data_IF_770466360143
#
_entry.id   IF_770466360143
#
_cell.length_a   1.000
_cell.length_b   1.000
_cell.length_c   1.000
_cell.angle_alpha   90.00
_cell.angle_beta   90.00
_cell.angle_gamma   90.00
#
_symmetry.space_group_name_H-M   'P 1'
#
loop_
_entity.id
_entity.type
_entity.pdbx_description
1 polymer ?
#
# COMPACT_ATOMS: atom_id res chain seq x y z
N UNK A 1 15.38 -29.58 28.75
CA UNK A 1 14.20 -29.85 28.92
C UNK A 1 13.97 -29.21 27.24
N UNK A 2 14.31 -30.62 26.49
CA UNK A 2 14.49 -30.70 24.83
C UNK A 2 13.04 -29.86 24.92
N UNK A 3 12.29 -28.75 24.43
CA UNK A 3 11.37 -28.41 23.34
C UNK A 3 10.94 -29.21 23.11
N UNK A 4 9.76 -29.77 22.99
CA UNK A 4 8.91 -30.64 22.00
C UNK A 4 8.42 -30.01 20.84
N UNK A 5 8.37 -30.42 19.49
CA UNK A 5 8.51 -30.17 18.44
C UNK A 5 6.67 -29.52 18.40
N UNK A 6 5.92 -30.04 18.96
CA UNK A 6 4.70 -29.21 19.42
C UNK A 6 4.43 -27.84 19.64
N UNK A 7 5.43 -27.49 20.36
CA UNK A 7 5.34 -26.07 21.36
C UNK A 7 6.07 -24.83 19.81
N UNK A 8 6.96 -25.40 19.20
CA UNK A 8 7.54 -24.59 18.11
C UNK A 8 6.23 -24.29 17.21
N UNK A 9 5.27 -24.81 16.63
CA UNK A 9 4.26 -24.76 15.64
C UNK A 9 3.21 -24.00 16.60
N UNK A 10 3.03 -23.98 17.47
CA UNK A 10 1.79 -23.24 18.26
C UNK A 10 1.88 -21.98 18.08
N UNK A 11 3.52 -21.37 18.83
CA UNK A 11 4.54 -20.15 18.47
C UNK A 11 4.52 -19.65 17.16
N UNK A 12 4.73 -19.93 15.92
CA UNK A 12 4.45 -19.52 15.04
C UNK A 12 3.18 -19.38 14.29
N UNK A 13 2.11 -20.12 15.02
CA UNK A 13 0.94 -20.23 14.28
C UNK A 13 0.30 -18.76 14.96
N UNK A 14 0.34 -19.17 16.53
CA UNK A 14 -0.03 -17.63 17.04
C UNK A 14 0.78 -16.39 16.82
N UNK A 15 1.99 -16.29 16.54
CA UNK A 15 2.53 -14.98 15.78
C UNK A 15 1.93 -14.58 14.21
N UNK A 16 2.07 -15.86 13.24
CA UNK A 16 1.04 -15.91 12.57
C UNK A 16 -0.31 -14.81 12.26
N UNK A 17 -0.85 -15.03 13.30
CA UNK A 17 -2.21 -14.89 13.73
C UNK A 17 -2.56 -13.30 14.31
N UNK A 18 -1.41 -13.19 14.81
CA UNK A 18 -1.06 -11.47 15.70
C UNK A 18 -1.12 -10.91 14.29
N UNK A 19 -0.13 -10.84 13.46
CA UNK A 19 0.44 -10.65 11.86
C UNK A 19 -0.95 -10.04 11.45
N UNK A 20 -1.49 -10.94 10.63
CA UNK A 20 -2.97 -11.14 10.39
C UNK A 20 -3.85 -9.78 11.01
N UNK A 21 -3.68 -9.92 12.41
CA UNK A 21 -4.91 -9.04 13.49
C UNK A 21 -4.45 -8.05 12.64
N UNK A 22 -2.89 -7.52 13.01
CA UNK A 22 -2.48 -6.16 12.88
C UNK A 22 -2.86 -5.47 11.82
N UNK A 23 -3.02 -6.39 10.61
CA UNK A 23 -2.96 -6.22 9.09
C UNK A 23 -4.61 -5.87 9.16
N UNK A 24 -5.66 -6.65 9.35
CA UNK A 24 -6.80 -6.24 9.59
C UNK A 24 -7.45 -4.77 10.12
N UNK A 25 -7.04 -4.79 11.56
CA UNK A 25 -7.20 -3.89 12.06
C UNK A 25 -6.46 -2.29 11.26
N UNK A 26 -5.94 -2.29 10.82
CA UNK A 26 -5.27 -1.19 10.03
C UNK A 26 -6.00 -0.92 8.86
N UNK A 27 -6.30 -1.83 8.19
CA UNK A 27 -7.39 -1.74 6.68
C UNK A 27 -8.46 -1.00 6.86
N UNK A 28 -9.19 -1.28 7.95
CA UNK A 28 -10.43 -0.56 8.28
C UNK A 28 -10.13 0.96 8.50
N UNK A 29 -9.60 1.18 9.51
CA UNK A 29 -9.12 2.58 10.02
C UNK A 29 -8.71 3.41 9.10
N UNK A 30 -7.29 2.97 8.01
CA UNK A 30 -7.16 3.90 6.83
C UNK A 30 -8.13 4.16 5.91
N UNK A 31 -9.07 2.95 5.69
CA UNK A 31 -10.08 3.33 4.31
C UNK A 31 -10.90 4.46 5.05
N UNK A 32 -11.41 3.73 6.02
CA UNK A 32 -12.48 5.25 6.75
C UNK A 32 -11.80 6.75 6.51
N UNK A 33 -10.49 6.65 7.15
CA UNK A 33 -10.01 8.07 6.69
C UNK A 33 -9.65 8.67 5.52
N UNK A 34 -9.39 7.64 4.51
CA UNK A 34 -9.09 8.09 2.98
C UNK A 34 -10.65 8.31 2.06
N UNK A 35 -11.57 7.97 2.90
CA UNK A 35 -12.93 8.09 2.24
C UNK A 35 -13.34 9.29 2.94
N UNK A 36 -13.18 10.08 3.94
CA UNK A 36 -13.57 10.82 4.97
C UNK A 36 -12.83 12.35 4.46
N UNK A 37 -12.03 11.96 4.05
CA UNK A 37 -10.75 13.20 3.95
C UNK A 37 -10.88 12.93 2.14
N UNK A 38 -11.27 12.29 1.20
CA UNK A 38 -11.62 12.43 -0.48
C UNK A 38 -13.03 13.05 -0.20
N UNK A 39 -14.03 12.56 0.57
CA UNK A 39 -15.46 13.52 0.23
C UNK A 39 -15.50 14.83 0.91
N UNK A 40 -14.13 14.74 1.87
CA UNK A 40 -14.27 16.56 2.41
C UNK A 40 -13.53 17.35 0.92
N UNK A 41 -12.11 16.82 0.35
CA UNK A 41 -12.13 17.44 -0.57
C UNK A 41 -12.63 17.58 -1.63
N UNK A 42 -13.55 16.47 -2.06
CA UNK A 42 -14.84 16.47 -3.29
C UNK A 42 -15.52 17.50 -2.93
N UNK A 43 -16.60 17.55 -1.63
CA UNK A 43 -17.06 18.80 -1.90
C UNK A 43 -16.72 20.10 -1.51
N UNK A 44 -15.67 20.65 -0.75
CA UNK A 44 -15.05 22.15 -0.78
C UNK A 44 -14.52 21.56 -2.52
N UNK A 45 -14.13 20.92 -3.40
CA UNK A 45 -13.84 21.60 -4.94
C UNK A 45 -15.27 21.51 -5.41
N UNK A 46 -16.53 20.78 -5.39
CA UNK A 46 -17.69 21.66 -5.88
C UNK A 46 -18.16 22.44 -5.10
N UNK A 47 -18.02 22.48 -3.83
CA UNK A 47 -18.93 23.73 -3.26
C UNK A 47 -17.94 25.07 -4.12
N UNK A 48 -16.48 25.15 -4.39
CA UNK A 48 -16.14 26.45 -4.63
C UNK A 48 -16.15 26.42 -6.27
N UNK A 49 -16.43 25.15 -6.88
CA UNK A 49 -16.58 25.50 -8.36
C UNK A 49 -17.77 25.32 -8.97
N UNK A 50 -18.43 26.14 -10.06
CA UNK A 50 -19.27 25.58 -10.86
C UNK A 50 -19.57 24.43 -11.80
N UNK A 51 -18.81 23.32 -11.11
CA UNK A 51 -19.58 21.58 -11.55
C UNK A 51 -19.66 20.78 -10.69
N UNK A 52 -20.35 20.43 -11.52
CA UNK A 52 -21.22 19.16 -10.35
C UNK A 52 -20.29 17.80 -10.21
N UNK A 53 -18.80 17.90 -11.15
CA UNK A 53 -18.14 16.61 -11.27
C UNK A 53 -16.55 17.27 -10.94
N UNK A 54 -15.98 16.35 -10.47
CA UNK A 54 -14.48 16.75 -10.62
C UNK A 54 -13.77 16.13 -12.13
N UNK A 55 -13.17 16.99 -11.61
CA UNK A 55 -12.05 16.66 -13.28
C UNK A 55 -11.10 15.22 -12.48
N UNK A 56 -10.55 14.82 -13.80
CA UNK A 56 -9.39 13.62 -14.07
C UNK A 56 -8.62 13.74 -12.78
N UNK A 57 -8.08 15.10 -13.04
CA UNK A 57 -6.85 15.52 -12.06
C UNK A 57 -6.96 15.75 -10.91
N UNK A 58 -7.90 16.57 -10.55
CA UNK A 58 -8.84 16.74 -9.48
C UNK A 58 -8.69 15.47 -8.39
N UNK A 59 -9.88 14.21 -9.14
CA UNK A 59 -9.97 13.38 -8.72
C UNK A 59 -8.50 12.44 -8.38
N UNK A 60 -7.55 12.71 -9.12
CA UNK A 60 -6.20 12.04 -9.08
C UNK A 60 -5.56 12.95 -7.78
N UNK A 61 -5.47 13.99 -7.42
CA UNK A 61 -4.80 14.60 -6.29
C UNK A 61 -5.68 14.51 -5.03
N UNK A 62 -6.71 14.67 -5.18
CA UNK A 62 -7.62 14.37 -3.95
C UNK A 62 -7.57 12.90 -3.37
N UNK A 63 -7.55 12.13 -4.53
CA UNK A 63 -7.17 10.46 -4.39
C UNK A 63 -5.96 10.56 -3.73
N UNK A 64 -4.66 11.27 -4.25
CA UNK A 64 -3.82 10.78 -3.53
C UNK A 64 -3.35 11.55 -2.12
N UNK A 65 -3.85 12.41 -2.11
CA UNK A 65 -3.78 13.72 -0.59
C UNK A 65 -4.63 12.50 0.51
N UNK A 66 -5.86 12.29 0.15
CA UNK A 66 -6.64 11.49 1.06
C UNK A 66 -5.92 10.31 1.51
N UNK A 67 -5.17 9.38 0.13
CA UNK A 67 -4.12 8.08 0.63
C UNK A 67 -2.97 8.97 1.82
N UNK A 68 -2.72 9.79 1.42
CA UNK A 68 -1.82 10.28 2.34
C UNK A 68 -1.48 10.45 3.84
N UNK A 69 -3.10 11.02 3.77
CA UNK A 69 -3.77 11.30 5.29
C UNK A 69 -3.64 9.75 5.88
N UNK A 70 -4.89 9.04 4.96
CA UNK A 70 -4.84 7.52 5.69
C UNK A 70 -3.82 6.86 6.09
N UNK A 71 -2.62 6.44 5.45
CA UNK A 71 -1.46 6.48 5.79
C UNK A 71 -0.59 7.25 6.61
N UNK A 72 -0.76 8.65 7.02
CA UNK A 72 0.09 9.48 7.61
C UNK A 72 -0.29 8.73 9.60
N UNK A 73 -1.82 8.72 9.36
CA UNK A 73 -2.67 7.99 11.03
C UNK A 73 -2.30 6.89 10.93
N UNK A 74 -2.30 6.00 10.25
CA UNK A 74 -2.29 4.57 10.52
C UNK A 74 -0.49 4.02 10.35
N UNK A 75 0.70 4.86 9.97
CA UNK A 75 2.07 4.45 9.94
C UNK A 75 2.51 3.85 10.94
N UNK A 76 2.26 4.15 12.44
CA UNK A 76 2.32 3.48 13.66
C UNK A 76 2.50 1.83 13.67
N UNK A 77 0.83 1.70 12.92
CA UNK A 77 0.63 0.34 13.13
C UNK A 77 1.55 -0.22 12.34
N UNK A 78 1.91 0.32 10.82
CA UNK A 78 2.74 -0.04 9.74
C UNK A 78 3.95 -0.75 10.52
N UNK A 79 4.75 0.50 11.12
CA UNK A 79 6.00 0.13 11.76
C UNK A 79 5.99 -1.19 12.37
N UNK A 80 4.95 -1.12 13.25
CA UNK A 80 4.90 -1.76 14.53
C UNK A 80 5.34 -3.42 13.67
N UNK A 81 3.55 -3.49 12.13
CA UNK A 81 3.44 -4.72 11.81
C UNK A 81 5.07 -4.95 11.35
N UNK A 82 5.40 -4.41 10.36
CA UNK A 82 7.19 -4.27 9.73
C UNK A 82 8.05 -5.39 10.75
N UNK A 83 8.32 -4.43 12.24
CA UNK A 83 9.34 -4.71 12.61
C UNK A 83 8.78 -6.07 13.41
N UNK A 84 7.56 -6.07 13.88
CA UNK A 84 6.98 -8.07 14.38
C UNK A 84 7.23 -8.68 13.58
N UNK A 85 7.27 -8.46 12.38
CA UNK A 85 7.21 -9.59 10.84
C UNK A 85 8.76 -9.58 10.72
N UNK A 86 9.56 -8.74 11.30
CA UNK A 86 11.11 -8.92 10.63
C UNK A 86 12.17 -9.56 12.05
N UNK A 87 11.53 -9.44 13.07
CA UNK A 87 11.70 -9.22 14.23
C UNK A 87 11.53 -10.92 14.63
N UNK A 88 10.49 -11.31 14.25
CA UNK A 88 9.39 -12.57 15.06
C UNK A 88 8.95 -12.48 16.35
N UNK A 89 9.28 -11.47 16.84
CA UNK A 89 8.89 -11.12 18.02
C UNK A 89 7.24 -10.80 18.56
N UNK A 90 7.11 -11.36 19.93
CA UNK A 90 5.35 -10.59 20.34
C UNK A 90 5.62 -8.99 19.59
N UNK A 91 4.20 -8.58 20.17
CA UNK A 91 4.06 -7.25 19.56
C UNK A 91 3.99 -6.28 20.68
N UNK A 92 4.06 -6.83 22.17
CA UNK A 92 3.64 -5.83 23.35
C UNK A 92 5.50 -5.78 23.74
N UNK A 93 6.29 -6.99 23.51
CA UNK A 93 8.07 -7.06 23.50
C UNK A 93 8.88 -6.06 22.23
N UNK A 94 8.01 -6.15 21.33
CA UNK A 94 8.33 -4.97 20.11
C UNK A 94 7.88 -3.74 20.25
N UNK A 95 6.76 -3.40 20.84
CA UNK A 95 6.26 -2.01 21.14
C UNK A 95 7.71 -1.16 22.66
N UNK A 96 7.69 -2.14 23.45
CA UNK A 96 8.29 -1.80 24.49
C UNK A 96 9.75 -1.79 24.43
N UNK A 97 10.56 -2.50 23.46
CA UNK A 97 11.77 -2.40 23.05
C UNK A 97 11.84 -1.31 22.02
N UNK A 98 10.92 -1.20 21.23
CA UNK A 98 10.82 -0.05 20.12
C UNK A 98 11.13 1.48 20.97
N UNK A 99 9.55 1.70 22.38
CA UNK A 99 9.84 2.83 22.93
C UNK A 99 10.84 2.85 23.70
N UNK A 100 11.94 1.70 24.41
CA UNK A 100 12.55 2.18 25.11
C UNK A 100 14.20 2.65 24.40
N UNK A 101 14.30 1.98 23.05
CA UNK A 101 15.74 1.97 22.59
C UNK A 101 15.62 3.41 22.01
N UNK A 102 14.36 3.76 21.33
CA UNK A 102 13.94 4.79 19.64
C UNK A 102 13.28 5.49 20.00
N UNK A 103 12.35 5.35 21.06
CA UNK A 103 11.54 6.26 21.97
C UNK A 103 10.32 6.62 20.82
N UNK A 104 9.12 7.37 20.88
CA UNK A 104 7.94 7.45 20.29
C UNK A 104 8.34 7.76 18.58
N UNK A 105 8.91 8.53 18.85
CA UNK A 105 9.35 9.18 16.71
C UNK A 105 9.47 7.71 16.01
N UNK A 106 10.35 6.96 16.07
CA UNK A 106 10.72 5.47 15.72
C UNK A 106 9.07 5.31 15.25
N UNK A 107 8.27 5.36 15.72
CA UNK A 107 6.48 5.15 14.90
C UNK A 107 6.48 5.46 14.03
N UNK A 108 7.10 6.70 13.49
CA UNK A 108 6.80 7.46 12.18
C UNK A 108 8.51 7.74 11.66
N UNK A 109 9.33 6.64 11.56
CA UNK A 109 10.13 6.71 10.71
C UNK A 109 9.93 5.92 9.47
N UNK A 110 10.30 6.26 8.31
CA UNK A 110 9.71 5.78 6.95
C UNK A 110 8.29 6.64 6.47
N UNK A 111 7.37 7.31 6.86
CA UNK A 111 6.52 7.88 6.76
C UNK A 111 6.60 8.56 5.52
N UNK A 112 7.74 9.66 5.48
CA UNK A 112 8.80 10.11 4.29
C UNK A 112 8.50 9.46 3.09
N UNK A 113 9.63 8.55 3.44
CA UNK A 113 9.65 7.60 2.18
C UNK A 113 8.32 7.00 1.42
N UNK A 114 7.68 6.56 2.70
CA UNK A 114 5.92 6.27 1.94
C UNK A 114 5.44 7.63 1.38
N UNK A 115 5.55 8.52 1.72
CA UNK A 115 4.74 9.84 1.15
C UNK A 115 5.17 9.63 -0.50
N UNK A 116 6.61 9.76 -0.65
CA UNK A 116 7.17 9.94 -1.91
C UNK A 116 6.74 8.71 -2.92
N UNK A 117 6.66 7.70 -2.16
CA UNK A 117 6.49 6.43 -3.01
C UNK A 117 4.72 6.83 -3.69
N UNK A 118 3.75 7.17 -2.63
CA UNK A 118 2.39 7.45 -3.34
C UNK A 118 2.19 8.34 -4.39
N UNK A 119 2.96 9.41 -4.79
CA UNK A 119 2.79 10.41 -5.39
C UNK A 119 3.06 9.55 -7.10
N UNK A 120 4.27 8.76 -7.26
CA UNK A 120 4.54 8.72 -8.48
C UNK A 120 3.91 7.34 -8.50
N UNK A 121 2.77 6.61 -7.57
CA UNK A 121 2.15 5.38 -7.99
C UNK A 121 0.73 5.80 -8.21
N UNK A 122 0.45 6.87 -8.02
CA UNK A 122 -1.38 7.52 -8.48
C UNK A 122 -1.14 7.99 -9.89
N UNK A 123 0.09 8.61 -9.92
CA UNK A 123 0.23 8.63 -11.37
C UNK A 123 0.58 7.91 -12.78
N UNK A 124 1.31 7.23 -12.05
CA UNK A 124 1.58 6.25 -13.40
C UNK A 124 0.18 5.58 -13.49
N UNK A 125 -0.39 5.06 -12.41
CA UNK A 125 -1.67 4.25 -12.34
C UNK A 125 -2.56 5.03 -12.86
N UNK A 126 -2.77 6.43 -12.80
CA UNK A 126 -4.01 6.88 -13.66
C UNK A 126 -3.56 7.26 -14.87
N UNK A 127 -2.31 7.79 -14.83
CA UNK A 127 -1.77 7.76 -16.85
C UNK A 127 -1.89 6.11 -17.62
N UNK A 128 -1.68 5.51 -16.82
CA UNK A 128 -1.93 4.16 -17.61
C UNK A 128 -4.03 3.91 -17.61
N UNK A 129 -3.99 3.61 -16.92
CA UNK A 129 -5.72 3.48 -16.72
C UNK A 129 -6.66 4.55 -17.66
N UNK A 130 -6.10 6.29 -17.92
CA UNK A 130 -7.14 6.64 -19.04
C UNK A 130 -5.87 6.37 -20.24
N UNK A 131 -4.79 6.18 -20.52
CA UNK A 131 -4.49 5.36 -21.64
C UNK A 131 -4.80 4.51 -22.44
N UNK A 132 -5.32 3.44 -21.44
CA UNK A 132 -6.08 1.82 -22.05
C UNK A 132 -7.25 2.79 -22.32
N UNK A 133 -8.24 3.03 -21.36
CA UNK A 133 -9.59 3.79 -21.50
C UNK A 133 -9.48 4.16 -22.89
N UNK A 134 -8.51 5.60 -23.31
CA UNK A 134 -8.76 6.00 -24.40
C UNK A 134 -8.84 5.32 -25.68
N UNK A 135 -7.72 4.41 -25.86
CA UNK A 135 -7.37 3.39 -26.95
C UNK A 135 -8.82 2.63 -26.59
N UNK A 136 -9.40 2.07 -25.87
CA UNK A 136 -10.62 1.05 -25.86
C UNK A 136 -11.43 1.83 -26.89
N UNK A 137 -11.64 3.38 -25.98
CA UNK A 137 -12.80 4.31 -26.57
C UNK A 137 -12.66 4.56 -28.46
N UNK A 138 -11.37 4.50 -28.92
CA UNK A 138 -10.98 4.62 -30.19
C UNK A 138 -11.36 3.78 -30.92
N UNK A 139 -11.16 2.33 -30.22
CA UNK A 139 -11.28 1.55 -30.93
C UNK A 139 -13.22 0.44 -30.99
N UNK A 140 -13.96 1.49 -29.96
CA UNK A 140 -15.15 0.37 -30.05
C UNK A 140 -16.30 2.25 -29.69
N UNK A 141 -15.76 3.34 -29.99
CA UNK A 141 -16.40 4.34 -30.59
C UNK A 141 -16.63 5.16 -29.07
N UNK A 142 -16.67 6.49 -29.58
CA UNK A 142 -16.74 7.54 -27.85
C UNK A 142 -17.94 7.53 -26.87
N UNK A 143 -19.25 6.42 -27.69
CA UNK A 143 -20.38 5.93 -26.73
C UNK A 143 -20.51 4.62 -26.40
N UNK A 144 -19.35 3.87 -26.67
CA UNK A 144 -19.31 2.67 -25.68
C UNK A 144 -19.14 2.18 -24.52
N UNK A 145 -20.54 1.87 -23.63
CA UNK A 145 -20.33 1.88 -22.63
C UNK A 145 -19.15 0.36 -22.11
N UNK A 146 -18.23 0.94 -21.57
CA UNK A 146 -17.57 -0.05 -20.82
C UNK A 146 -17.79 -0.97 -19.36
N UNK A 147 -18.05 -2.58 -20.13
CA UNK A 147 -18.56 -3.36 -19.58
C UNK A 147 -17.32 -3.57 -18.21
N UNK A 148 -18.12 -4.26 -17.02
CA UNK A 148 -17.05 -4.60 -16.02
C UNK A 148 -15.94 -5.26 -16.27
N UNK A 149 -15.54 -6.10 -17.13
CA UNK A 149 -14.69 -6.55 -17.54
C UNK A 149 -13.48 -5.65 -18.09
N UNK A 150 -13.66 -5.30 -19.36
CA UNK A 150 -12.45 -4.23 -19.96
C UNK A 150 -11.99 -3.11 -18.31
N UNK A 151 -13.00 -2.66 -17.81
CA UNK A 151 -12.61 -1.61 -16.58
C UNK A 151 -11.91 -2.30 -15.62
N UNK A 152 -11.79 -3.66 -15.45
CA UNK A 152 -11.16 -4.40 -14.37
C UNK A 152 -9.91 -4.38 -15.06
N UNK A 153 -9.81 -5.33 -16.48
CA UNK A 153 -7.76 -5.56 -16.88
C UNK A 153 -7.62 -3.95 -16.96
N UNK A 154 -8.07 -2.92 -17.42
CA UNK A 154 -7.23 -1.73 -17.12
C UNK A 154 -6.99 -1.43 -15.98
N UNK A 155 -7.59 -1.20 -14.70
CA UNK A 155 -7.56 -1.35 -13.46
C UNK A 155 -6.40 -2.04 -13.34
N UNK A 156 -6.13 -3.40 -13.44
CA UNK A 156 -5.40 -4.54 -13.04
C UNK A 156 -3.67 -4.52 -13.96
N UNK A 157 -3.82 -3.91 -15.14
CA UNK A 157 -2.65 -3.04 -15.82
C UNK A 157 -2.11 -1.88 -15.25
N UNK A 158 -2.81 -1.44 -14.69
CA UNK A 158 -2.67 -0.02 -14.59
C UNK A 158 -1.97 0.11 -13.26
N UNK A 159 -2.43 -0.55 -12.24
CA UNK A 159 -2.17 -1.20 -10.74
C UNK A 159 -0.61 -1.83 -10.78
N UNK A 160 -0.84 -3.11 -12.11
CA UNK A 160 0.51 -3.69 -12.44
C UNK A 160 1.54 -2.54 -12.80
N UNK A 161 1.34 -1.57 -13.81
CA UNK A 161 2.69 -1.18 -14.56
C UNK A 161 2.79 0.45 -13.19
N UNK A 162 2.57 1.02 -12.11
CA UNK A 162 2.24 1.68 -10.89
C UNK A 162 3.26 0.86 -10.13
N UNK A 163 2.85 -0.45 -9.76
CA UNK A 163 3.66 -1.51 -8.98
C UNK A 163 5.01 -1.33 -9.33
N UNK A 164 4.81 -1.85 -10.56
CA UNK A 164 6.25 -1.61 -11.10
C UNK A 164 7.36 -0.50 -11.20
N UNK A 165 6.59 0.71 -11.39
CA UNK A 165 7.57 1.90 -11.52
C UNK A 165 8.19 2.22 -9.99
N UNK A 166 7.21 2.19 -9.27
CA UNK A 166 7.60 2.54 -7.89
C UNK A 166 8.28 1.41 -6.71
N UNK A 167 8.24 0.30 -7.77
CA UNK A 167 8.95 -0.81 -6.51
C UNK A 167 10.33 -0.57 -6.34
N UNK A 168 11.27 0.18 -6.94
CA UNK A 168 12.71 0.50 -5.89
C UNK A 168 12.19 1.22 -4.77
N UNK A 169 11.03 2.00 -5.08
CA UNK A 169 10.97 2.83 -3.65
C UNK A 169 10.46 2.19 -2.86
N UNK A 170 9.73 1.30 -2.69
CA UNK A 170 8.81 0.59 -1.72
C UNK A 170 9.83 -0.34 -1.54
N UNK A 171 11.05 -1.07 -1.84
CA UNK A 171 12.07 -1.87 -1.63
C UNK A 171 12.93 -1.10 -0.86
N UNK A 172 13.17 -0.13 -0.88
CA UNK A 172 14.43 0.93 -0.15
C UNK A 172 13.35 1.54 1.24
N UNK A 173 11.95 1.83 1.28
CA UNK A 173 11.24 2.10 2.28
C UNK A 173 11.35 0.48 3.14
N UNK A 174 10.91 -0.58 2.96
CA UNK A 174 10.72 -1.41 3.68
C UNK A 174 12.27 -1.57 4.43
N UNK A 175 13.54 -1.40 3.96
CA UNK A 175 14.97 -1.60 4.07
C UNK A 175 14.73 -0.73 5.66
N UNK A 176 14.50 0.48 5.14
CA UNK A 176 15.09 1.74 6.21
C UNK A 176 13.76 1.48 7.79
N UNK A 177 12.48 0.68 7.19
CA UNK A 177 11.52 0.33 8.61
C UNK A 177 12.14 -0.57 9.47
N UNK A 178 13.26 -1.29 8.34
CA UNK A 178 13.60 -2.88 9.38
C UNK A 178 15.16 -2.42 10.03
N UNK A 179 15.51 -1.33 9.42
CA UNK A 179 17.38 -1.35 9.62
C UNK A 179 17.34 -0.27 11.00
N UNK A 180 16.41 -0.08 11.59
CA UNK A 180 16.95 -0.12 13.21
C UNK A 180 16.31 -0.79 14.15
N UNK A 181 16.23 -2.31 13.53
CA UNK A 181 15.84 -3.51 14.50
C UNK A 181 16.82 -3.79 14.57
N UNK A 182 18.32 -3.92 14.09
CA UNK A 182 19.75 -4.85 13.66
C UNK A 182 20.37 -3.91 15.23
N UNK A 183 20.90 -4.41 16.06
CA UNK A 183 21.65 -4.10 17.15
C UNK A 183 22.77 -3.26 16.41
N UNK A 184 23.33 -1.89 16.70
CA UNK A 184 24.44 -1.77 15.78
C UNK A 184 24.23 -1.57 14.41
N UNK A 185 22.88 -1.27 14.11
CA UNK A 185 22.53 -1.20 12.74
C UNK A 185 22.70 0.46 12.55
N UNK A 186 23.35 1.20 11.92
CA UNK A 186 23.45 2.56 11.83
C UNK A 186 22.39 2.51 10.37
N UNK A 187 21.30 3.24 9.90
CA UNK A 187 20.61 3.41 9.09
C UNK A 187 21.22 3.53 8.09
N UNK A 188 21.60 2.49 6.85
CA UNK A 188 22.38 2.56 6.06
C UNK A 188 22.41 4.06 4.71
N UNK A 189 21.22 4.25 4.92
CA UNK A 189 20.77 5.44 3.76
C UNK A 189 20.27 6.11 5.18
N UNK A 190 20.76 7.91 4.37
CA UNK A 190 20.19 9.03 4.65
C UNK A 190 18.56 9.26 4.30
N UNK A 191 18.61 9.19 3.00
CA UNK A 191 17.42 9.47 2.09
C UNK A 191 17.21 8.18 1.03
N UNK A 192 16.01 7.81 0.82
CA UNK A 192 15.21 7.08 0.00
C UNK A 192 16.30 7.28 -1.29
N UNK A 193 16.49 8.22 -2.28
CA UNK A 193 17.35 8.22 -3.38
C UNK A 193 18.82 8.16 -3.38
N UNK A 194 19.37 7.95 -2.35
CA UNK A 194 20.49 7.37 -2.01
C UNK A 194 20.74 6.06 -1.97
N UNK A 195 19.65 5.70 -1.14
CA UNK A 195 19.05 3.99 -0.90
C UNK A 195 19.43 3.27 -2.14
N UNK A 196 18.68 3.90 -3.43
CA UNK A 196 18.55 3.56 -4.64
C UNK A 196 19.36 3.17 -5.38
N UNK A 197 20.30 4.63 -5.39
CA UNK A 197 21.67 4.50 -5.69
C UNK A 197 23.04 3.60 -4.97
N UNK A 198 23.14 3.62 -3.55
CA UNK A 198 23.59 2.15 -3.03
C UNK A 198 23.61 1.27 -3.78
N UNK A 199 22.05 0.16 -3.26
CA UNK A 199 21.66 -0.62 -3.51
C UNK A 199 21.58 -0.96 -4.85
N UNK A 200 21.66 -0.07 -6.28
CA UNK A 200 21.81 -0.02 -7.32
C UNK A 200 23.32 -0.42 -7.70
N UNK A 201 24.22 0.28 -6.82
CA UNK A 201 25.87 0.25 -7.31
C UNK A 201 26.37 -1.10 -6.41
N UNK A 202 26.03 -1.50 -5.64
CA UNK A 202 26.18 -2.77 -4.51
C UNK A 202 25.56 -4.09 -4.80
N UNK A 203 24.41 -4.21 -4.90
CA UNK A 203 23.52 -5.32 -5.04
C UNK A 203 23.00 -5.69 -6.78
N UNK A 204 22.99 -4.44 -7.62
CA UNK A 204 22.65 -4.32 -8.69
C UNK A 204 21.03 -3.88 -8.64
N UNK A 205 21.09 -3.93 -9.91
CA UNK A 205 19.53 -3.17 -10.23
C UNK A 205 18.31 -4.26 -9.95
N UNK A 206 18.58 -5.59 -10.33
CA UNK A 206 17.41 -6.22 -9.92
C UNK A 206 17.18 -7.11 -8.36
N UNK A 207 17.90 -6.61 -7.56
CA UNK A 207 18.00 -5.97 -6.36
C UNK A 207 17.13 -5.30 -5.65
N UNK A 208 16.41 -4.47 -6.58
CA UNK A 208 16.33 -3.39 -6.20
C UNK A 208 14.16 -3.55 -6.29
N UNK A 209 14.31 -4.54 -7.79
CA UNK A 209 13.00 -5.75 -8.13
C UNK A 209 12.87 -7.08 -7.30
N UNK A 210 13.58 -7.47 -6.29
CA UNK A 210 13.72 -8.78 -5.66
C UNK A 210 12.39 -8.51 -4.73
N UNK A 211 11.94 -9.68 -5.11
CA UNK A 211 10.55 -9.67 -4.66
C UNK A 211 9.08 -8.93 -5.49
N UNK A 212 9.09 -8.35 -6.36
CA UNK A 212 8.45 -8.07 -7.38
C UNK A 212 7.18 -9.36 -7.63
N UNK A 213 7.59 -10.04 -8.26
CA UNK A 213 7.01 -11.35 -8.58
C UNK A 213 6.15 -12.01 -7.57
N UNK A 214 6.53 -12.51 -7.04
CA UNK A 214 5.69 -12.93 -5.45
C UNK A 214 4.81 -11.86 -4.81
N UNK A 215 5.11 -10.83 -4.92
CA UNK A 215 4.16 -9.58 -4.70
C UNK A 215 2.92 -9.45 -5.77
N UNK A 216 3.18 -9.74 -7.04
CA UNK A 216 2.24 -9.56 -7.97
C UNK A 216 1.06 -11.05 -7.82
N UNK A 217 2.18 -12.46 -7.66
CA UNK A 217 1.26 -13.81 -7.04
C UNK A 217 0.51 -13.46 -5.76
N UNK A 218 0.70 -12.20 -4.98
CA UNK A 218 -0.39 -12.28 -3.81
C UNK A 218 -1.43 -11.24 -3.87
N UNK A 219 -0.92 -10.82 -5.34
CA UNK A 219 -2.23 -8.97 -5.58
C UNK A 219 -3.62 -9.73 -6.74
N UNK A 220 -2.87 -10.86 -7.22
CA UNK A 220 -3.53 -12.24 -8.09
C UNK A 220 -5.50 -12.42 -7.68
N UNK A 221 -4.95 -13.34 -6.60
CA UNK A 221 -5.71 -13.92 -6.13
C UNK A 221 -6.34 -12.71 -5.18
N UNK A 222 -5.88 -11.79 -4.63
CA UNK A 222 -6.45 -11.05 -3.39
C UNK A 222 -7.58 -10.15 -4.32
N UNK A 223 -7.06 -9.42 -5.60
CA UNK A 223 -7.88 -8.81 -6.18
C UNK A 223 -9.53 -9.67 -6.72
N UNK A 224 -9.15 -10.74 -7.29
CA UNK A 224 -10.34 -11.97 -8.10
C UNK A 224 -11.25 -12.19 -6.41
N UNK A 225 -10.71 -11.97 -5.15
CA UNK A 225 -12.28 -12.80 -4.13
C UNK A 225 -12.19 -10.95 -3.64
N UNK A 226 -11.85 -9.85 -3.88
CA UNK A 226 -12.18 -8.20 -3.08
C UNK A 226 -13.57 -8.44 -4.24
N UNK A 227 -13.03 -8.18 -5.64
CA UNK A 227 -14.12 -8.71 -6.78
C UNK A 227 -15.33 -9.64 -6.39
N UNK A 228 -15.57 -10.61 -6.04
CA UNK A 228 -16.08 -11.65 -6.20
C UNK A 228 -16.75 -11.29 -4.97
N UNK A 229 -16.03 -11.04 -3.76
CA UNK A 229 -17.13 -10.46 -2.87
C UNK A 229 -17.89 -9.13 -2.69
N UNK A 230 -17.04 -8.21 -3.65
CA UNK A 230 -18.25 -6.98 -4.02
C UNK A 230 -19.48 -6.84 -4.87
N UNK A 231 -19.45 -8.45 -5.52
CA UNK A 231 -20.36 -8.80 -6.38
C UNK A 231 -21.34 -9.17 -5.82
N UNK A 232 -21.32 -10.04 -4.78
CA UNK A 232 -22.25 -11.13 -3.86
C UNK A 232 -22.64 -9.94 -3.00
N UNK A 233 -21.89 -9.26 -2.84
CA UNK A 233 -22.57 -8.16 -1.36
C UNK A 233 -23.79 -7.01 -2.25
N UNK A 234 -23.35 -6.58 -3.45
CA UNK A 234 -24.18 -6.14 -4.70
C UNK A 234 -25.27 -7.14 -4.73
N UNK A 235 -25.04 -8.12 -4.76
CA UNK A 235 -26.09 -9.16 -4.81
C UNK A 235 -27.18 -9.20 -3.85
N UNK A 236 -26.73 -9.05 -2.68
CA UNK A 236 -27.31 -9.37 -1.05
C UNK A 236 -28.02 -8.27 -1.04
N UNK A 237 -27.46 -6.48 -1.13
CA UNK A 237 -28.04 -5.27 -0.77
C UNK A 237 -29.52 -5.08 -1.89
N UNK A 238 -29.26 -5.64 -3.02
CA UNK A 238 -29.86 -5.33 -4.07
C UNK A 238 -29.70 -4.03 -4.64
N UNK A 239 -28.80 -3.51 -5.17
CA UNK A 239 -28.22 -2.40 -5.18
C UNK A 239 -28.10 -2.01 -6.67
N UNK A 240 -28.39 -3.07 -7.49
CA UNK A 240 -28.43 -3.33 -9.17
C UNK A 240 -30.04 -2.59 -9.54
N UNK A 241 -30.69 -1.75 -8.87
CA UNK A 241 -31.69 -0.93 -9.62
C UNK A 241 -31.24 0.64 -9.90
#
# INVERSE_FOLDING_TARGET
>A
IRDQPRSRGLGDVYKRQMRNTLNVLRIAPTKAVEFFVYDKIKDHIISTGDKTELDGLQRMLGGSIASMCGTALTHPVDTLRSRVSGTGMLLGDCWKQLVANEGYGALWKGLGANMVRVAPYGAINFYVYDACKSMYRRQFGEKAKMSAVPTMCFGALAGAAAQTGVYPLEMIQRRIQVAGMKKGGTLAYKNMFQGIYVVGKNEGIGALYAGLLPNYAKILPSAAISFYVYELMKQMFDIDK
#
